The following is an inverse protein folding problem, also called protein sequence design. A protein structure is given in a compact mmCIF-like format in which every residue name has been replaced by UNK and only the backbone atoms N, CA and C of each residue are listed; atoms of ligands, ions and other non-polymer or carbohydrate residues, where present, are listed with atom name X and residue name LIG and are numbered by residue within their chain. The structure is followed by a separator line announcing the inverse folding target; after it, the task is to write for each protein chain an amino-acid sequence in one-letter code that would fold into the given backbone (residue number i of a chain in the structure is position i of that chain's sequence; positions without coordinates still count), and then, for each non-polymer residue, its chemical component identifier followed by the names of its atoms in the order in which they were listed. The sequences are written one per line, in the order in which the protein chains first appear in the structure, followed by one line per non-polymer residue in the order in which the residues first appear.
data_IF_299507174213
#
_entry.id   IF_299507174213
#
_cell.length_a   1.000
_cell.length_b   1.000
_cell.length_c   1.000
_cell.angle_alpha   90.00
_cell.angle_beta   90.00
_cell.angle_gamma   90.00
#
_symmetry.space_group_name_H-M   'P 1'
#
loop_
_entity.id
_entity.type
_entity.pdbx_description
1 polymer ?
#
# COMPACT_ATOMS: atom_id res chain seq x y z
N UNK A 1 1.89 -17.34 18.13
CA UNK A 1 2.26 -17.53 16.07
C UNK A 1 0.55 -16.51 15.34
N UNK A 2 1.20 -15.67 15.03
CA UNK A 2 0.50 -14.73 14.51
C UNK A 2 -0.40 -15.35 12.80
N UNK A 3 -1.50 -15.10 12.97
CA UNK A 3 -2.29 -15.72 11.46
C UNK A 3 -2.81 -14.99 10.61
N UNK A 4 -2.12 -15.56 9.61
CA UNK A 4 -2.39 -14.47 8.23
C UNK A 4 -3.68 -14.67 7.90
N UNK A 5 -4.17 -13.68 7.63
CA UNK A 5 -5.84 -13.47 7.02
C UNK A 5 -5.86 -11.63 7.02
N UNK A 6 -6.82 -11.58 6.11
CA UNK A 6 -7.70 -10.39 5.91
C UNK A 6 -7.50 -9.43 7.19
N UNK A 7 -8.19 -9.96 8.51
CA UNK A 7 -8.33 -9.18 9.50
C UNK A 7 -7.11 -9.04 10.16
N UNK A 8 -5.54 -9.51 10.06
CA UNK A 8 -4.46 -8.92 10.30
C UNK A 8 -4.06 -7.29 10.52
N UNK A 9 -4.40 -6.72 9.28
CA UNK A 9 -4.37 -5.25 9.37
C UNK A 9 -5.09 -4.36 10.76
N UNK A 10 -6.13 -5.06 11.10
CA UNK A 10 -6.78 -3.99 12.17
C UNK A 10 -6.10 -4.22 13.59
N UNK A 11 -4.67 -5.37 13.66
CA UNK A 11 -3.76 -5.43 14.80
C UNK A 11 -3.29 -4.08 14.74
N UNK A 12 -2.58 -3.74 13.11
CA UNK A 12 -1.74 -2.49 12.83
C UNK A 12 -2.75 -1.09 13.52
N UNK A 13 -3.62 -1.21 13.05
CA UNK A 13 -4.81 0.26 13.16
C UNK A 13 -4.83 0.76 14.36
N UNK A 14 -4.22 0.65 15.47
CA UNK A 14 -4.14 1.13 16.67
C UNK A 14 -4.42 2.92 16.66
N UNK A 15 -3.55 3.21 16.05
CA UNK A 15 -3.20 4.89 15.92
C UNK A 15 -3.87 5.39 14.64
N UNK A 16 -4.32 6.38 15.31
CA UNK A 16 -5.25 7.38 14.30
C UNK A 16 -5.20 7.59 12.93
N UNK A 17 -4.11 8.11 13.22
CA UNK A 17 -3.13 7.83 11.43
C UNK A 17 -3.27 6.95 10.81
N UNK A 18 -2.69 6.28 10.93
CA UNK A 18 -2.56 4.53 9.89
C UNK A 18 -4.22 3.93 9.79
N UNK A 19 -5.08 4.48 10.55
CA UNK A 19 -5.91 4.09 10.24
C UNK A 19 -7.20 5.20 9.82
N UNK A 20 -6.46 6.61 9.31
CA UNK A 20 -7.12 7.26 8.47
C UNK A 20 -6.85 6.79 7.02
N UNK A 21 -5.24 6.72 7.26
CA UNK A 21 -5.07 6.25 5.80
C UNK A 21 -5.83 5.40 5.18
N UNK A 22 -5.78 3.97 5.79
CA UNK A 22 -6.48 2.55 5.59
C UNK A 22 -7.90 3.30 5.34
N UNK A 23 -8.94 3.50 6.04
CA UNK A 23 -10.10 4.21 6.11
C UNK A 23 -10.06 4.85 4.23
N UNK A 24 -9.12 5.83 3.67
CA UNK A 24 -9.29 6.09 2.53
C UNK A 24 -8.98 5.35 1.80
N UNK A 25 -7.98 4.29 1.78
CA UNK A 25 -8.19 3.12 1.06
C UNK A 25 -9.23 2.00 1.01
N UNK A 26 -9.78 1.83 1.82
CA UNK A 26 -11.13 0.79 1.88
C UNK A 26 -12.19 1.53 1.12
N UNK A 27 -12.51 3.03 1.16
CA UNK A 27 -13.70 3.40 1.08
C UNK A 27 -13.65 4.93 -0.02
N UNK A 28 -12.46 5.05 -0.88
CA UNK A 28 -12.53 5.59 -2.14
C UNK A 28 -12.72 4.38 -3.48
N UNK A 29 -13.24 5.16 -3.91
CA UNK A 29 -14.42 4.41 -5.27
C UNK A 29 -13.81 4.20 -5.85
N UNK A 30 -12.96 4.87 -6.62
CA UNK A 30 -11.78 4.99 -7.45
C UNK A 30 -10.32 3.35 -6.91
N UNK A 31 -10.18 2.85 -6.10
CA UNK A 31 -9.08 2.27 -5.47
C UNK A 31 -9.73 1.34 -5.54
N UNK A 32 -11.36 1.06 -5.02
CA UNK A 32 -11.94 -0.30 -4.67
C UNK A 32 -12.25 -0.67 -6.52
N UNK A 33 -12.74 -0.17 -7.06
CA UNK A 33 -12.94 -0.10 -8.62
C UNK A 33 -11.84 -0.95 -9.06
N UNK A 34 -10.67 -0.47 -8.76
CA UNK A 34 -9.45 -0.63 -9.81
C UNK A 34 -8.94 -2.16 -9.09
N UNK A 35 -8.82 -2.56 -7.79
CA UNK A 35 -9.08 -4.02 -7.50
C UNK A 35 -9.95 -4.39 -7.84
N UNK A 36 -11.18 -4.71 -7.54
CA UNK A 36 -12.25 -5.58 -8.91
C UNK A 36 -11.58 -6.00 -9.96
N UNK A 37 -11.20 -4.42 -11.28
CA UNK A 37 -10.90 -4.83 -12.27
C UNK A 37 -9.47 -5.89 -12.54
N UNK A 38 -8.71 -5.20 -11.37
CA UNK A 38 -7.20 -6.03 -11.52
C UNK A 38 -7.99 -7.67 -10.85
N UNK A 39 -8.36 -8.07 -10.30
CA UNK A 39 -9.35 -9.37 -10.25
C UNK A 39 -10.21 -9.98 -11.68
N UNK A 40 -10.90 -9.29 -12.15
CA UNK A 40 -11.29 -8.80 -13.66
C UNK A 40 -9.97 -9.61 -14.50
N UNK A 41 -9.07 -9.15 -14.60
CA UNK A 41 -8.00 -9.38 -15.28
C UNK A 41 -6.91 -10.63 -15.03
N UNK A 42 -6.64 -10.40 -13.52
CA UNK A 42 -5.79 -11.84 -13.15
C UNK A 42 -6.54 -13.02 -13.17
N UNK A 43 -7.65 -12.92 -12.67
CA UNK A 43 -8.36 -13.96 -12.01
C UNK A 43 -9.53 -15.15 -13.38
N UNK A 44 -10.51 -13.78 -14.11
CA UNK A 44 -11.53 -14.52 -14.48
C UNK A 44 -10.37 -14.33 -15.77
N UNK A 45 -10.25 -13.44 -16.58
CA UNK A 45 -9.20 -13.50 -17.74
C UNK A 45 -7.97 -14.62 -17.98
N UNK A 46 -6.88 -14.22 -17.16
CA UNK A 46 -5.88 -15.26 -16.98
C UNK A 46 -5.85 -16.87 -15.81
N UNK A 47 -6.75 -16.96 -15.24
CA UNK A 47 -7.07 -17.93 -14.14
C UNK A 47 -6.37 -18.32 -13.00
N UNK A 48 -5.87 -16.77 -12.58
CA UNK A 48 -4.79 -16.61 -11.71
C UNK A 48 -5.54 -16.65 -9.89
N UNK A 49 -4.92 -16.47 -8.88
CA UNK A 49 -5.62 -16.63 -7.69
C UNK A 49 -5.59 -14.86 -7.81
N UNK A 50 -6.51 -14.73 -6.54
CA UNK A 50 -7.27 -13.25 -5.82
C UNK A 50 -5.84 -12.14 -5.96
N UNK A 51 -5.97 -10.96 -6.82
CA UNK A 51 -5.46 -10.15 -6.24
C UNK A 51 -6.20 -8.63 -6.57
N UNK A 52 -7.32 -8.76 -5.97
CA UNK A 52 -8.52 -7.92 -5.22
C UNK A 52 -8.34 -7.23 -4.07
N UNK A 53 -9.10 -6.43 -3.01
CA UNK A 53 -9.70 -6.23 -2.23
C UNK A 53 -9.02 -7.06 -1.15
N UNK A 54 -9.72 -8.30 -1.42
CA UNK A 54 -9.46 -9.34 -0.18
C UNK A 54 -7.69 -9.41 -0.09
N UNK A 55 -6.83 -10.12 -1.11
CA UNK A 55 -5.98 -9.50 -1.04
C UNK A 55 -4.41 -8.51 -0.44
N UNK A 56 -5.07 -7.63 -1.64
CA UNK A 56 -4.55 -6.21 -0.49
C UNK A 56 -4.61 -6.41 0.65
N UNK A 57 -5.86 -6.46 1.30
CA UNK A 57 -5.73 -6.72 3.06
C UNK A 57 -4.77 -7.55 3.49
N UNK A 58 -4.93 -8.36 3.28
CA UNK A 58 -3.66 -9.52 4.08
C UNK A 58 -2.36 -9.14 3.59
N UNK A 59 -2.23 -9.03 2.66
CA UNK A 59 -0.65 -8.19 1.86
C UNK A 59 -0.50 -7.08 2.44
N UNK A 60 -1.45 -6.09 3.17
CA UNK A 60 -1.18 -4.70 3.75
C UNK A 60 -0.67 -5.35 5.03
N UNK A 61 -1.22 -6.09 5.89
CA UNK A 61 -1.58 -6.81 7.82
C UNK A 61 -0.32 -7.55 7.20
N UNK A 62 0.10 -7.88 6.43
CA UNK A 62 1.45 -9.33 6.91
C UNK A 62 2.44 -8.41 6.44
N UNK A 63 2.64 -7.75 5.50
CA UNK A 63 3.88 -6.31 5.80
C UNK A 63 3.95 -5.60 6.99
N UNK A 64 2.88 -4.79 7.37
CA UNK A 64 3.00 -4.37 8.79
C UNK A 64 3.41 -5.43 9.74
N UNK A 65 3.06 -6.63 10.24
CA UNK A 65 3.35 -7.34 10.75
C UNK A 65 4.92 -7.62 10.41
N UNK A 66 5.58 -7.84 9.23
CA UNK A 66 7.31 -7.60 9.24
C UNK A 66 7.49 -6.56 9.76
N UNK A 67 7.34 -5.38 9.37
CA UNK A 67 7.45 -4.14 9.75
C UNK A 67 8.18 -4.08 11.09
N UNK A 68 6.86 -4.65 11.54
CA UNK A 68 6.73 -4.40 13.33
C UNK A 68 7.94 -5.56 13.95
N UNK A 69 7.51 -6.74 13.48
CA UNK A 69 8.99 -7.38 14.15
C UNK A 69 10.29 -7.40 13.46
N UNK A 70 10.35 -6.71 12.12
CA UNK A 70 12.28 -5.92 12.25
C UNK A 70 12.60 -4.66 12.71
N UNK A 71 11.62 -3.82 13.00
CA UNK A 71 11.56 -2.69 13.34
C UNK A 71 11.97 -2.51 15.11
N UNK A 72 11.91 -3.71 15.60
CA UNK A 72 12.64 -4.37 16.75
C UNK A 72 14.09 -4.86 17.11
N UNK A 73 14.83 -4.78 16.02
CA UNK A 73 16.36 -5.28 16.12
C UNK A 73 16.70 -4.00 14.93
N UNK A 74 16.01 -3.29 13.59
CA UNK A 74 16.54 -3.05 12.72
C UNK A 74 15.59 -1.38 12.70
N UNK A 75 16.25 -0.32 12.01
CA UNK A 75 16.07 0.64 11.67
C UNK A 75 15.58 0.93 10.72
N UNK A 76 14.42 0.86 9.77
CA UNK A 76 14.12 1.18 8.29
C UNK A 76 14.74 2.46 8.26
N UNK A 77 15.69 2.36 6.55
CA UNK A 77 16.44 2.79 5.79
C UNK A 77 15.61 4.18 5.74
N UNK A 78 14.37 4.35 5.63
CA UNK A 78 13.39 6.01 5.35
C UNK A 78 13.57 6.68 6.98
N UNK A 79 13.59 5.49 8.23
CA UNK A 79 13.55 6.56 9.30
C UNK A 79 15.65 6.99 9.19
N UNK A 80 16.33 5.91 8.92
CA UNK A 80 17.86 5.98 8.93
C UNK A 80 18.78 7.35 8.08
N UNK A 81 17.57 7.30 6.90
CA UNK A 81 18.30 8.26 5.97
C UNK A 81 17.57 9.47 5.98
N UNK A 82 16.72 9.73 7.29
CA UNK A 82 15.84 10.94 7.47
C UNK A 82 14.92 11.28 6.86
N UNK A 83 14.06 10.22 6.02
CA UNK A 83 13.22 10.39 4.79
C UNK A 83 11.79 10.56 5.59
N UNK A 84 11.38 10.39 6.73
CA UNK A 84 10.56 10.47 7.14
C UNK A 84 10.70 9.65 9.00
N UNK A 85 9.35 9.58 9.51
CA UNK A 85 9.50 9.32 11.03
C UNK A 85 9.23 7.29 11.13
N UNK A 86 9.25 7.27 11.78
CA UNK A 86 8.80 5.97 11.97
C UNK A 86 7.12 5.40 12.09
N UNK A 87 6.55 6.21 11.89
CA UNK A 87 4.99 6.09 12.27
C UNK A 87 4.70 6.12 10.60
N UNK A 88 5.35 7.23 9.89
CA UNK A 88 5.06 7.57 8.78
C UNK A 88 5.96 6.91 7.48
N UNK A 89 6.81 5.78 8.30
CA UNK A 89 7.18 4.61 7.31
C UNK A 89 6.38 3.63 7.47
N UNK A 90 5.36 3.32 8.36
CA UNK A 90 4.28 2.48 8.54
C UNK A 90 3.09 3.04 7.33
N UNK A 91 2.83 3.92 6.97
CA UNK A 91 1.89 4.57 5.85
C UNK A 91 2.61 4.28 4.54
N UNK A 92 4.15 4.19 4.53
CA UNK A 92 4.63 4.07 3.24
C UNK A 92 4.23 2.44 2.97
N UNK A 93 4.73 1.50 4.04
CA UNK A 93 4.07 -0.09 3.84
C UNK A 93 2.88 -0.40 3.28
N UNK A 94 2.01 0.53 4.06
CA UNK A 94 0.31 0.17 4.04
C UNK A 94 0.03 0.46 2.79
N UNK A 95 0.26 1.60 2.31
CA UNK A 95 -0.09 2.17 1.04
C UNK A 95 0.90 1.01 -0.13
N UNK A 96 2.05 0.87 -0.30
CA UNK A 96 3.05 0.17 -1.03
C UNK A 96 2.17 -1.07 -0.89
N UNK A 97 1.82 -1.87 0.18
CA UNK A 97 1.05 -2.89 -0.29
C UNK A 97 -0.11 -3.53 -0.34
N UNK A 98 -0.93 -2.03 -0.25
CA UNK A 98 -2.18 -2.23 -0.62
C UNK A 98 -2.44 -2.44 -2.03
N UNK A 99 -1.53 -0.95 -2.51
CA UNK A 99 -2.13 -0.98 -4.05
C UNK A 99 -1.13 -1.56 -5.21
N UNK A 100 0.22 -2.58 -4.62
CA UNK A 100 1.06 -2.90 -5.37
C UNK A 100 0.59 -3.77 -6.65
N UNK A 101 -0.50 -4.43 -6.62
CA UNK A 101 -1.44 -5.31 -7.22
C UNK A 101 -2.50 -3.78 -8.27
N UNK A 102 -2.37 -2.97 -8.10
CA UNK A 102 -3.22 -2.30 -8.83
C UNK A 102 -3.21 -2.06 -10.21
N UNK A 103 -2.21 -2.17 -10.68
CA UNK A 103 -2.07 -2.09 -12.23
C UNK A 103 -2.36 -3.56 -12.86
N UNK A 104 -2.60 -4.09 -12.59
CA UNK A 104 -3.33 -5.56 -13.12
C UNK A 104 -5.05 -4.89 -13.92
N UNK A 105 -5.54 -4.28 -12.89
CA UNK A 105 -6.59 -3.18 -13.82
C UNK A 105 -6.48 -2.77 -15.43
N UNK A 106 -5.14 -2.69 -15.66
CA UNK A 106 -5.15 -2.33 -17.23
C UNK A 106 -4.66 -3.75 -17.91
N UNK A 107 -3.19 -4.54 -17.48
CA UNK A 107 -2.62 -5.38 -18.05
C UNK A 107 -2.14 -6.01 -16.90
N UNK A 108 -1.48 -7.63 -17.28
CA UNK A 108 -0.67 -7.84 -16.45
C UNK A 108 0.60 -7.89 -16.63
N UNK A 109 1.35 -8.22 -17.70
CA UNK A 109 2.58 -7.17 -18.26
C UNK A 109 2.46 -5.88 -18.04
N UNK A 110 3.61 -5.64 -16.97
CA UNK A 110 4.26 -4.28 -16.61
C UNK A 110 3.29 -3.83 -15.95
N UNK A 111 2.58 -4.95 -15.11
CA UNK A 111 1.76 -4.32 -14.27
C UNK A 111 2.09 -2.99 -12.50
N UNK A 112 3.73 -3.64 -12.27
CA UNK A 112 4.25 -2.64 -11.70
C UNK A 112 4.06 -1.05 -12.25
N UNK A 113 4.49 -1.01 -13.20
CA UNK A 113 4.55 0.54 -14.02
C UNK A 113 3.25 0.68 -13.95
N UNK A 114 2.24 0.16 -14.64
CA UNK A 114 1.05 0.50 -14.58
C UNK A 114 0.28 1.21 -13.46
N UNK A 115 0.61 0.59 -12.53
CA UNK A 115 0.79 0.58 -10.99
C UNK A 115 1.14 2.10 -10.62
N UNK A 116 2.38 1.99 -10.63
CA UNK A 116 2.60 3.47 -10.18
C UNK A 116 2.32 4.71 -10.94
N UNK A 117 1.41 4.27 -12.26
CA UNK A 117 0.70 5.50 -13.13
C UNK A 117 -0.37 5.70 -12.37
N UNK A 118 -1.14 4.87 -11.98
CA UNK A 118 -2.22 4.61 -11.34
C UNK A 118 -2.52 4.95 -9.75
N UNK A 119 -1.32 4.76 -9.03
CA UNK A 119 -0.95 5.10 -7.74
C UNK A 119 -0.77 6.66 -7.69
N UNK A 120 -0.31 7.05 -8.70
CA UNK A 120 0.43 8.41 -8.68
C UNK A 120 -0.74 9.47 -8.37
N UNK A 121 -1.72 9.49 -8.94
CA UNK A 121 -3.12 10.69 -8.30
C UNK A 121 -3.61 10.53 -7.32
N UNK A 122 -4.43 9.21 -6.66
CA UNK A 122 -4.80 8.75 -5.39
C UNK A 122 -3.82 9.23 -4.57
N UNK A 123 -2.29 9.01 -4.22
CA UNK A 123 -1.32 9.22 -3.77
C UNK A 123 -1.58 11.01 -3.09
N UNK A 124 -1.41 11.55 -4.39
CA UNK A 124 -1.77 12.93 -4.51
C UNK A 124 -2.99 13.26 -3.50
N UNK A 125 -3.95 12.81 -3.81
CA UNK A 125 -5.30 12.97 -2.93
C UNK A 125 -5.13 12.69 -2.01
N UNK A 126 -4.64 11.13 -1.16
CA UNK A 126 -4.95 10.50 0.19
C UNK A 126 -3.46 11.69 0.75
N UNK A 127 -2.55 11.54 0.13
CA UNK A 127 -1.33 11.82 1.21
C UNK A 127 -1.68 13.72 1.54
N UNK A 128 -2.42 14.13 0.47
CA UNK A 128 -2.74 16.20 0.82
C UNK A 128 -3.72 16.03 2.09
N UNK A 129 -4.55 15.12 2.12
CA UNK A 129 -5.70 15.15 2.76
C UNK A 129 -5.09 14.58 3.94
N UNK A 130 -4.36 13.72 4.93
CA UNK A 130 -3.10 13.25 5.83
C UNK A 130 -2.23 14.10 6.23
N UNK A 131 -1.82 14.69 5.21
CA UNK A 131 -0.49 15.66 5.90
C UNK A 131 -0.86 16.77 4.81
N UNK A 132 -1.31 17.88 5.53
CA UNK A 132 -1.96 19.21 4.97
C UNK A 132 -0.94 20.23 5.42
N UNK A 133 0.15 19.88 5.97
CA UNK A 133 0.89 21.05 6.64
C UNK A 133 2.40 20.88 5.73
N UNK A 134 2.27 19.46 5.57
CA UNK A 134 3.90 19.12 5.13
C UNK A 134 3.87 18.51 3.76
N UNK A 135 3.93 19.23 2.80
CA UNK A 135 4.09 18.71 1.41
C UNK A 135 5.47 18.16 0.90
N UNK A 136 6.35 18.77 1.73
CA UNK A 136 7.28 17.87 1.42
C UNK A 136 7.59 16.43 2.10
N UNK A 137 7.19 15.87 3.52
CA UNK A 137 6.91 14.74 3.73
C UNK A 137 6.06 14.11 2.65
N UNK A 138 4.42 14.61 2.06
CA UNK A 138 4.29 14.03 1.00
C UNK A 138 4.64 13.49 -0.25
N UNK A 139 5.82 14.17 -1.11
CA UNK A 139 6.46 13.87 -2.13
C UNK A 139 7.37 12.97 -1.51
N UNK A 140 8.01 13.10 -0.71
CA UNK A 140 8.79 11.76 0.26
C UNK A 140 7.99 10.41 0.18
N UNK A 141 7.00 10.95 1.11
CA UNK A 141 6.33 9.34 1.06
C UNK A 141 5.66 8.78 -0.42
N UNK A 142 5.27 9.88 -1.20
CA UNK A 142 4.98 9.35 -2.35
C UNK A 142 5.93 8.07 -3.21
N UNK A 143 7.32 9.14 -3.21
CA UNK A 143 7.83 8.25 -3.93
C UNK A 143 8.95 6.90 -3.29
N UNK A 144 8.60 6.96 -2.09
CA UNK A 144 8.60 5.54 -0.95
C UNK A 144 7.33 4.17 -1.88
N UNK A 145 6.32 5.03 -1.75
CA UNK A 145 5.30 4.34 -1.77
C UNK A 145 5.56 3.60 -3.50
N UNK A 146 5.69 4.75 -4.21
CA UNK A 146 5.76 4.18 -6.13
C UNK A 146 7.52 3.08 -6.11
N UNK A 147 7.88 3.57 -4.95
CA UNK A 147 9.07 2.93 -4.79
C UNK A 147 8.91 0.82 -4.43
N UNK A 148 8.25 0.79 -3.62
CA UNK A 148 7.42 -0.36 -2.91
C UNK A 148 6.44 -0.81 -4.60
N UNK A 149 6.17 0.10 -5.04
CA UNK A 149 4.73 -0.53 -6.34
C UNK A 149 5.59 -0.64 -7.08
N UNK A 150 6.64 -0.01 -8.05
CA UNK A 150 7.67 -0.76 -8.83
C UNK A 150 8.41 -1.65 -8.25
N UNK A 151 8.56 -2.06 -7.11
CA UNK A 151 9.97 -3.13 -6.42
C UNK A 151 9.09 -4.26 -6.41
N UNK A 152 7.65 -4.39 -6.59
CA UNK A 152 7.32 -6.05 -6.07
C UNK A 152 7.10 -6.73 -6.99
N UNK A 153 7.52 -6.82 -8.07
CA UNK A 153 7.89 -7.21 -9.83
C UNK A 153 8.94 -8.49 -9.60
N UNK A 154 9.12 -9.00 -10.09
CA UNK A 154 9.75 -10.24 -9.84
C UNK A 154 11.39 -10.24 -10.49
#
# INVERSE_FOLDING_TARGET
MTVVSPHLIYKHLRKPHLREVFNFLENDVEIQTYLQMANVMAVERLRYNDHGPVHSRITSGSALEIFEILSRRFTPTTVRDGVCSLEDAKVAVLCGAYLHDIGNAIHRDAHHMHGCSIASPILNRLLSEVYPANRELTLRLKSEILHCIFSHDE
#
